data_IF_692683177092
#
_entry.id   IF_692683177092
#
_cell.length_a   1.000
_cell.length_b   1.000
_cell.length_c   1.000
_cell.angle_alpha   90.00
_cell.angle_beta   90.00
_cell.angle_gamma   90.00
#
_symmetry.space_group_name_H-M   'P 1'
#
loop_
_entity.id
_entity.type
_entity.pdbx_description
1 polymer ?
#
# COMPACT_ATOMS: atom_id res chain seq x y z
N UNK A 1 25.71 -5.54 18.92
CA UNK A 1 25.13 -5.20 17.72
C UNK A 1 25.24 -3.99 16.79
N UNK A 2 25.14 -3.23 17.62
CA UNK A 2 25.45 -1.47 17.43
C UNK A 2 26.71 -0.97 16.29
N UNK A 3 27.89 -1.68 16.92
CA UNK A 3 29.20 -1.07 16.21
C UNK A 3 28.94 -2.25 15.00
N UNK A 4 28.32 -3.12 14.49
CA UNK A 4 28.33 -3.52 13.20
C UNK A 4 27.19 -2.91 12.04
N UNK A 5 26.39 -2.05 12.89
CA UNK A 5 25.59 -0.83 12.39
C UNK A 5 26.10 0.10 11.90
N UNK A 6 26.57 0.71 12.66
CA UNK A 6 27.47 1.74 12.61
C UNK A 6 28.65 1.69 11.49
N UNK A 7 29.50 0.12 11.19
CA UNK A 7 30.47 -0.40 10.06
C UNK A 7 29.52 -0.36 9.06
N UNK A 8 27.93 0.22 8.73
CA UNK A 8 27.28 -0.26 7.51
C UNK A 8 26.88 -1.75 7.52
N UNK A 9 27.33 -2.76 8.11
CA UNK A 9 27.10 -3.75 8.25
C UNK A 9 25.50 -4.51 8.12
N UNK A 10 25.33 -4.94 7.04
CA UNK A 10 23.90 -5.81 6.85
C UNK A 10 23.26 -6.84 8.22
N UNK A 11 21.99 -5.76 8.86
CA UNK A 11 21.56 -6.75 9.98
C UNK A 11 20.80 -7.79 9.44
N UNK A 12 21.23 -9.08 9.54
CA UNK A 12 20.40 -10.33 9.18
C UNK A 12 20.62 -10.95 8.24
N UNK A 13 19.52 -10.86 7.43
CA UNK A 13 19.63 -11.71 6.39
C UNK A 13 18.92 -10.27 5.43
N UNK A 14 20.11 -10.78 4.33
CA UNK A 14 19.96 -9.55 3.14
C UNK A 14 18.56 -9.53 2.66
N UNK A 15 17.60 -8.58 2.04
CA UNK A 15 16.68 -8.18 1.41
C UNK A 15 16.80 -8.92 -0.03
N UNK A 16 15.50 -9.18 -1.05
CA UNK A 16 15.80 -9.50 -2.32
C UNK A 16 16.32 -8.68 -3.24
N UNK A 17 17.23 -9.32 -4.35
CA UNK A 17 18.28 -8.72 -4.70
C UNK A 17 19.73 -8.34 -4.26
N UNK A 18 19.82 -9.41 -3.24
CA UNK A 18 21.12 -9.18 -2.47
C UNK A 18 21.72 -10.40 -2.03
N UNK A 19 22.80 -10.61 -2.00
CA UNK A 19 23.71 -11.67 -1.38
C UNK A 19 24.65 -11.75 -0.51
N UNK A 20 24.40 -12.37 0.53
CA UNK A 20 25.26 -12.50 1.72
C UNK A 20 26.74 -12.81 1.41
N UNK A 21 27.56 -12.68 1.10
CA UNK A 21 28.73 -13.08 0.51
C UNK A 21 29.89 -12.90 1.74
N UNK A 22 31.03 -13.86 1.69
CA UNK A 22 32.01 -14.40 2.87
C UNK A 22 32.88 -13.47 1.83
N UNK A 23 34.13 -12.47 2.16
CA UNK A 23 34.96 -11.71 1.38
C UNK A 23 36.11 -11.87 2.59
N UNK A 24 37.35 -12.51 1.74
CA UNK A 24 38.28 -12.12 2.47
C UNK A 24 39.25 -10.97 2.00
N UNK A 25 39.96 -10.37 2.92
CA UNK A 25 40.36 -8.94 2.71
C UNK A 25 42.15 -9.60 2.43
N UNK A 26 42.75 -8.55 1.83
CA UNK A 26 44.71 -8.93 1.66
C UNK A 26 45.02 -8.86 2.94
N UNK A 27 44.61 -8.37 4.13
CA UNK A 27 44.72 -9.35 5.65
C UNK A 27 44.72 -10.51 5.76
N UNK A 28 43.36 -11.93 5.35
CA UNK A 28 43.43 -12.77 5.51
C UNK A 28 42.20 -12.61 6.28
N UNK A 29 41.67 -11.39 6.69
CA UNK A 29 40.60 -11.38 7.20
C UNK A 29 38.94 -11.71 7.11
N UNK A 30 38.31 -12.60 7.82
CA UNK A 30 37.12 -12.17 6.63
C UNK A 30 35.69 -11.85 6.93
N UNK A 31 35.76 -10.82 5.63
CA UNK A 31 34.53 -9.86 6.41
C UNK A 31 33.32 -10.24 5.60
N UNK A 32 32.33 -10.32 6.36
CA UNK A 32 30.80 -10.27 5.66
C UNK A 32 30.13 -9.39 5.04
N UNK A 33 30.36 -9.19 3.85
CA UNK A 33 30.04 -8.07 2.84
C UNK A 33 28.80 -8.85 1.64
N UNK A 34 28.00 -7.78 1.65
CA UNK A 34 26.63 -8.31 0.61
C UNK A 34 27.61 -7.53 -0.57
N UNK A 35 26.70 -8.47 -1.97
CA UNK A 35 27.23 -8.56 -3.23
C UNK A 35 25.44 -8.54 -3.89
N UNK A 36 25.22 -7.73 -4.82
CA UNK A 36 23.99 -7.83 -5.72
C UNK A 36 24.20 -9.43 -6.58
N UNK A 37 23.04 -9.52 -6.37
CA UNK A 37 22.34 -10.62 -6.78
C UNK A 37 22.50 -10.62 -8.35
N UNK A 38 22.85 -10.87 -9.65
CA UNK A 38 23.42 -10.03 -11.23
C UNK A 38 21.96 -10.67 -12.00
N UNK A 39 21.31 -11.72 -11.34
CA UNK A 39 20.10 -12.10 -12.05
C UNK A 39 19.01 -11.59 -12.17
N UNK A 40 18.91 -11.10 -10.71
CA UNK A 40 17.35 -10.37 -10.05
C UNK A 40 17.96 -8.78 -9.73
N UNK A 41 18.98 -8.15 -9.63
CA UNK A 41 18.85 -6.70 -9.16
C UNK A 41 18.61 -6.36 -10.18
N UNK A 42 18.65 -6.40 -11.72
CA UNK A 42 18.03 -5.51 -12.73
C UNK A 42 16.65 -5.29 -12.63
N UNK A 43 15.88 -6.57 -12.59
CA UNK A 43 14.66 -6.72 -12.45
C UNK A 43 14.27 -6.12 -11.33
N UNK A 44 15.16 -5.86 -10.16
CA UNK A 44 14.48 -5.15 -9.03
C UNK A 44 14.85 -3.44 -9.68
N UNK A 45 15.87 -3.06 -10.19
CA UNK A 45 15.71 -2.05 -10.84
C UNK A 45 14.44 -1.55 -11.58
N UNK A 46 14.51 -2.21 -12.71
CA UNK A 46 13.62 -2.07 -13.62
C UNK A 46 11.75 -1.52 -12.38
N UNK A 47 12.02 -2.54 -11.44
CA UNK A 47 10.31 -2.49 -10.76
C UNK A 47 10.53 -1.06 -10.07
N UNK A 48 11.29 -0.94 -9.78
CA UNK A 48 11.47 0.68 -8.87
C UNK A 48 11.28 2.10 -10.26
N UNK A 49 11.65 1.88 -11.24
CA UNK A 49 11.81 2.53 -12.58
C UNK A 49 10.20 2.56 -13.00
N UNK A 50 10.23 1.25 -13.34
CA UNK A 50 8.38 1.05 -13.68
C UNK A 50 7.44 1.75 -12.94
N UNK A 51 7.74 1.22 -11.58
CA UNK A 51 6.58 2.31 -10.45
C UNK A 51 6.96 3.77 -10.26
N UNK A 52 7.90 4.49 -10.29
CA UNK A 52 7.97 5.27 -10.33
C UNK A 52 6.79 6.31 -11.25
N UNK A 53 6.44 5.59 -12.56
CA UNK A 53 5.73 6.08 -13.36
C UNK A 53 4.39 6.05 -12.94
N UNK A 54 3.92 5.85 -11.79
CA UNK A 54 3.15 5.72 -11.26
C UNK A 54 1.68 4.69 -12.19
N UNK A 55 1.87 4.15 -13.29
CA UNK A 55 0.70 3.75 -13.97
C UNK A 55 0.61 2.19 -13.56
N UNK A 56 1.49 2.03 -12.86
CA UNK A 56 1.28 0.09 -12.30
C UNK A 56 0.79 -0.15 -10.94
N UNK A 57 -0.15 -1.02 -10.64
CA UNK A 57 -0.68 -1.60 -9.40
C UNK A 57 0.31 -2.51 -8.99
N UNK A 58 0.70 -2.48 -7.64
CA UNK A 58 1.48 -3.51 -6.98
C UNK A 58 1.00 -5.00 -7.56
N UNK A 59 0.34 -4.96 -7.48
CA UNK A 59 -0.28 -7.02 -8.04
C UNK A 59 0.18 -7.18 -9.82
N UNK A 60 -0.22 -5.90 -10.28
CA UNK A 60 -0.04 -6.03 -11.86
C UNK A 60 1.67 -5.94 -11.92
N UNK A 61 2.21 -5.07 -11.13
CA UNK A 61 3.56 -5.47 -11.19
C UNK A 61 4.52 -5.89 -10.68
N UNK A 62 3.74 -6.93 -9.86
CA UNK A 62 4.23 -8.16 -9.06
C UNK A 62 4.21 -9.71 -10.57
N UNK A 63 2.74 -9.40 -11.38
CA UNK A 63 2.92 -10.37 -12.13
C UNK A 63 3.73 -10.22 -13.04
N UNK A 64 3.75 -9.26 -13.76
CA UNK A 64 4.93 -8.72 -14.63
C UNK A 64 6.11 -9.17 -14.46
N UNK A 65 6.88 -8.77 -13.36
CA UNK A 65 7.82 -9.25 -12.56
C UNK A 65 8.47 -10.69 -12.27
N UNK A 66 7.23 -11.26 -12.44
CA UNK A 66 7.10 -12.86 -12.46
C UNK A 66 7.01 -13.38 -13.79
N UNK A 67 6.39 -12.62 -14.83
CA UNK A 67 6.56 -13.19 -15.94
C UNK A 67 8.11 -13.24 -16.82
N UNK A 68 8.76 -12.58 -15.87
CA UNK A 68 10.13 -11.63 -16.45
C UNK A 68 11.14 -12.83 -15.73
N UNK A 69 10.64 -13.39 -14.57
CA UNK A 69 11.37 -15.01 -13.88
C UNK A 69 11.98 -13.85 -12.69
N UNK A 70 11.64 -12.87 -12.01
CA UNK A 70 11.56 -12.32 -10.90
C UNK A 70 10.84 -13.71 -9.53
N UNK A 71 11.77 -14.58 -8.87
CA UNK A 71 11.49 -15.78 -8.38
C UNK A 71 11.91 -15.23 -6.80
N UNK A 72 11.42 -15.57 -5.65
CA UNK A 72 11.66 -15.61 -4.37
C UNK A 72 13.36 -16.63 -4.31
N UNK A 73 13.98 -16.21 -3.11
CA UNK A 73 15.12 -17.39 -3.16
C UNK A 73 15.20 -18.81 -2.73
N UNK A 74 15.27 -19.49 -3.43
CA UNK A 74 14.91 -20.59 -2.88
C UNK A 74 15.92 -21.17 -2.00
N UNK A 75 15.16 -21.61 -0.61
CA UNK A 75 15.97 -22.07 0.19
C UNK A 75 16.09 -23.59 0.66
N UNK A 76 16.49 -24.81 1.42
CA UNK A 76 16.28 -25.73 1.48
C UNK A 76 14.96 -26.01 1.99
N UNK A 77 14.23 -24.95 2.94
CA UNK A 77 13.30 -25.64 3.66
C UNK A 77 11.90 -24.86 2.34
N UNK A 78 11.92 -24.05 1.77
CA UNK A 78 11.00 -23.32 0.67
C UNK A 78 11.38 -23.37 -0.49
N UNK A 79 10.47 -23.70 -1.50
CA UNK A 79 10.71 -23.29 -3.02
C UNK A 79 10.92 -21.85 -3.23
N UNK A 80 11.65 -21.63 -4.15
CA UNK A 80 11.30 -20.89 -5.24
C UNK A 80 9.76 -20.23 -5.46
N UNK A 81 9.20 -19.07 -5.36
CA UNK A 81 7.82 -18.61 -5.04
C UNK A 81 7.72 -17.07 -6.35
N UNK A 82 6.65 -17.20 -6.49
CA UNK A 82 6.54 -15.56 -7.20
C UNK A 82 6.26 -14.72 -6.08
N UNK A 83 6.81 -13.70 -6.19
CA UNK A 83 6.75 -12.32 -5.46
C UNK A 83 5.38 -11.99 -5.59
N UNK A 84 4.79 -11.83 -4.08
CA UNK A 84 3.60 -11.12 -4.18
C UNK A 84 3.43 -10.15 -4.07
N UNK A 85 2.26 -9.44 -4.48
CA UNK A 85 2.36 -8.01 -4.46
C UNK A 85 2.31 -6.98 -3.02
N UNK A 86 1.88 -7.86 -2.01
CA UNK A 86 2.32 -7.24 -0.19
C UNK A 86 3.91 -7.68 -0.36
N UNK A 87 4.53 -8.20 -0.73
CA UNK A 87 5.97 -8.24 -0.43
C UNK A 87 6.28 -7.36 -1.46
N UNK A 88 6.05 -7.17 -2.88
CA UNK A 88 6.93 -6.06 -3.52
C UNK A 88 6.48 -4.78 -2.75
N UNK A 89 5.26 -4.51 -2.67
CA UNK A 89 4.62 -3.53 -1.41
C UNK A 89 5.45 -3.31 -0.38
N UNK A 90 6.20 -4.20 0.64
CA UNK A 90 7.31 -3.93 1.15
C UNK A 90 8.39 -3.96 0.69
N UNK A 91 9.14 -4.57 -0.30
CA UNK A 91 10.03 -4.04 -0.95
C UNK A 91 10.58 -2.30 -1.12
N UNK A 92 9.51 -2.00 -1.81
CA UNK A 92 9.62 -0.64 -2.59
C UNK A 92 9.55 0.64 -1.37
N UNK A 93 9.11 0.07 -0.22
CA UNK A 93 9.61 0.81 1.16
C UNK A 93 10.61 1.26 1.78
N UNK A 94 11.13 -0.05 1.30
CA UNK A 94 12.80 -0.47 2.38
C UNK A 94 14.01 0.51 2.25
N UNK A 95 14.05 1.21 3.17
CA UNK A 95 15.25 2.35 2.87
C UNK A 95 16.54 1.80 2.38
N UNK A 96 16.70 0.40 2.44
CA UNK A 96 18.04 -0.50 2.57
C UNK A 96 18.40 -0.44 0.50
N UNK A 97 17.27 -0.40 -0.57
CA UNK A 97 17.71 -0.36 -1.85
C UNK A 97 18.26 0.66 -2.11
N UNK A 98 17.95 1.69 -1.43
CA UNK A 98 18.59 3.01 -1.66
C UNK A 98 19.99 3.38 -0.49
N UNK A 99 20.91 2.20 -0.54
CA UNK A 99 22.16 2.11 0.21
C UNK A 99 22.40 2.79 1.73
N UNK A 100 20.42 2.79 2.69
CA UNK A 100 20.47 2.95 3.78
C UNK A 100 20.06 2.35 4.72
N UNK A 101 20.55 1.92 5.94
CA UNK A 101 20.15 1.36 6.66
C UNK A 101 19.41 1.90 8.17
N UNK A 102 18.23 1.25 8.63
CA UNK A 102 17.50 1.82 9.56
C UNK A 102 18.63 0.99 11.25
N UNK A 103 19.37 1.60 12.14
CA UNK A 103 18.86 0.43 13.38
C UNK A 103 18.82 1.18 14.40
N UNK A 104 17.78 0.97 15.36
CA UNK A 104 17.12 1.77 16.80
C UNK A 104 16.44 3.01 16.30
N UNK A 105 16.27 3.38 15.10
CA UNK A 105 15.55 4.14 14.64
C UNK A 105 16.69 5.20 13.90
N UNK A 106 17.88 5.06 14.14
CA UNK A 106 18.48 5.76 13.62
C UNK A 106 19.18 5.55 12.35
N UNK A 107 18.84 6.39 11.08
CA UNK A 107 19.75 5.85 9.63
C UNK A 107 21.52 5.99 9.15
N UNK A 108 22.32 4.87 8.84
CA UNK A 108 23.29 5.10 8.83
C UNK A 108 23.14 4.30 7.02
N UNK A 109 24.43 5.16 6.69
CA UNK A 109 24.86 4.57 5.41
C UNK A 109 25.16 3.09 5.69
N UNK A 110 25.07 2.30 4.75
CA UNK A 110 24.88 1.24 4.57
C UNK A 110 26.20 1.15 3.71
N UNK A 111 27.01 0.11 4.28
CA UNK A 111 27.97 -0.44 2.76
C UNK A 111 28.15 -1.04 2.14
N UNK A 112 26.82 -1.52 1.33
CA UNK A 112 26.25 -1.90 0.47
C UNK A 112 26.04 -1.04 -0.90
N UNK A 113 26.46 -1.49 -2.09
CA UNK A 113 25.85 -0.73 -3.28
C UNK A 113 24.42 -0.48 -3.09
N UNK A 114 23.83 0.69 -3.87
CA UNK A 114 22.44 0.94 -3.96
C UNK A 114 22.29 0.49 -4.93
N UNK A 115 20.48 0.00 -5.55
CA UNK A 115 20.37 -0.56 -6.27
C UNK A 115 19.25 0.78 -6.85
N UNK A 116 18.81 1.70 -6.11
CA UNK A 116 18.17 2.74 -6.82
C UNK A 116 18.62 3.97 -6.09
N UNK A 117 18.77 5.31 -7.21
CA UNK A 117 19.00 6.63 -6.06
C UNK A 117 17.90 7.06 -5.70
N UNK A 118 18.28 7.85 -4.69
CA UNK A 118 17.15 8.49 -3.44
C UNK A 118 16.17 9.63 -4.47
N UNK A 119 16.45 9.76 -4.97
CA UNK A 119 15.23 10.89 -5.75
C UNK A 119 14.31 9.49 -6.86
N UNK A 120 14.62 8.95 -7.04
CA UNK A 120 13.62 7.34 -7.56
C UNK A 120 12.68 6.98 -6.28
N UNK A 121 14.12 6.49 -5.83
CA UNK A 121 12.93 6.08 -4.08
C UNK A 121 12.38 6.95 -3.64
N UNK A 122 12.48 8.37 -3.62
CA UNK A 122 11.55 9.23 -2.89
C UNK A 122 10.02 9.49 -3.74
N UNK A 123 10.74 9.50 -5.28
CA UNK A 123 9.36 9.28 -6.25
C UNK A 123 8.57 8.35 -5.50
N UNK A 124 8.83 7.18 -5.95
CA UNK A 124 7.92 5.81 -5.35
C UNK A 124 7.65 5.66 -4.19
N UNK A 125 7.83 6.69 -3.26
CA UNK A 125 6.89 6.95 -1.65
C UNK A 125 6.29 7.86 -2.44
N UNK A 126 6.27 8.90 -2.92
CA UNK A 126 5.31 9.76 -3.43
C UNK A 126 4.01 9.22 -4.27
N UNK A 127 4.37 8.43 -5.03
CA UNK A 127 3.08 7.09 -5.83
C UNK A 127 2.44 6.56 -4.60
N UNK A 128 3.43 5.70 -3.88
CA UNK A 128 2.43 4.71 -2.99
C UNK A 128 1.71 5.17 -2.19
N UNK A 129 2.20 6.81 -1.18
CA UNK A 129 1.37 7.27 -0.44
C UNK A 129 0.06 7.97 -1.09
N UNK A 130 0.11 8.38 -2.63
CA UNK A 130 -0.69 9.23 -3.42
C UNK A 130 -1.84 7.88 -3.50
N UNK A 131 -1.86 6.46 -3.73
CA UNK A 131 -2.73 5.08 -3.85
C UNK A 131 -3.53 4.93 -2.56
N UNK A 132 -2.39 5.29 -1.61
CA UNK A 132 -3.41 5.07 -0.51
C UNK A 132 -4.90 6.13 0.16
N UNK A 133 -4.77 7.28 -0.78
CA UNK A 133 -5.46 8.31 -0.37
C UNK A 133 -6.20 8.86 -1.81
N UNK A 134 -6.18 7.90 -3.03
CA UNK A 134 -6.94 8.39 -4.33
C UNK A 134 -8.30 7.30 -4.41
N UNK A 135 -8.57 6.69 -2.94
CA UNK A 135 -9.97 6.05 -3.06
C UNK A 135 -10.73 6.32 -2.12
N UNK A 136 -10.69 7.99 -2.01
CA UNK A 136 -11.37 8.23 -0.70
C UNK A 136 -12.30 9.33 -1.34
N UNK A 137 -12.53 9.74 -2.84
CA UNK A 137 -13.89 10.72 -3.28
C UNK A 137 -15.07 9.70 -3.19
N UNK A 138 -15.54 10.38 -1.86
CA UNK A 138 -16.85 9.57 -1.66
C UNK A 138 -17.84 10.27 -2.00
N UNK A 139 -18.04 10.46 -3.12
CA UNK A 139 -19.28 11.15 -3.83
C UNK A 139 -20.17 10.72 -3.00
N UNK A 140 -20.48 11.49 -2.00
CA UNK A 140 -21.49 11.07 -0.94
C UNK A 140 -22.73 12.89 -1.50
N UNK A 141 -22.74 12.57 -2.76
CA UNK A 141 -23.59 13.38 -2.72
C UNK A 141 -25.24 12.56 -2.56
N UNK A 142 -26.18 13.41 -1.74
CA UNK A 142 -27.24 13.02 -1.63
C UNK A 142 -27.69 12.54 0.09
N UNK A 143 -27.55 13.64 0.93
CA UNK A 143 -29.12 14.08 1.32
C UNK A 143 -28.79 14.75 2.79
N UNK A 144 -29.05 16.00 2.80
CA UNK A 144 -29.44 17.00 3.85
C UNK A 144 -30.80 16.22 5.25
N UNK A 145 -29.69 15.70 5.98
CA UNK A 145 -30.31 14.94 7.04
C UNK A 145 -30.85 16.37 7.89
N UNK A 146 -32.44 17.16 7.59
CA UNK A 146 -32.59 17.90 8.41
C UNK A 146 -32.65 17.23 10.23
N UNK A 147 -32.01 18.45 11.10
CA UNK A 147 -31.91 17.89 12.02
C UNK A 147 -33.48 18.34 12.76
N UNK A 148 -34.62 17.21 13.02
CA UNK A 148 -35.29 17.08 14.01
C UNK A 148 -35.17 17.32 15.68
N UNK A 149 -34.55 18.24 15.96
CA UNK A 149 -34.52 18.15 17.31
C UNK A 149 -35.70 18.25 18.04
N UNK A 150 -36.18 16.79 18.21
CA UNK A 150 -37.41 16.50 19.39
C UNK A 150 -36.34 15.70 20.56
N UNK A 151 -36.57 16.61 21.66
CA UNK A 151 -35.92 16.15 23.11
C UNK A 151 -36.95 14.96 23.04
N UNK A 152 -36.49 13.54 23.81
CA UNK A 152 -37.09 12.88 24.59
C UNK A 152 -35.44 12.43 25.89
N UNK A 153 -35.41 12.72 26.41
CA UNK A 153 -34.43 12.12 27.42
C UNK A 153 -35.29 11.06 28.04
N UNK A 154 -34.64 9.61 28.23
CA UNK A 154 -34.95 9.01 28.56
C UNK A 154 -33.74 7.61 28.32
N UNK A 155 -33.10 7.05 29.65
CA UNK A 155 -32.41 5.86 29.92
C UNK A 155 -33.17 4.98 30.26
N UNK A 156 -33.24 3.43 28.91
CA UNK A 156 -33.81 3.11 29.80
C UNK A 156 -32.77 1.12 28.97
N UNK A 157 -32.52 1.12 29.87
CA UNK A 157 -31.81 -0.73 29.96
C UNK A 157 -32.94 -1.43 30.47
N UNK A 158 -34.37 -1.58 29.73
CA UNK A 158 -34.91 -2.01 30.15
C UNK A 158 -36.28 -2.44 29.25
N UNK A 159 -36.34 -3.36 28.91
CA UNK A 159 -37.63 -3.95 27.87
C UNK A 159 -36.87 -5.34 27.00
N UNK A 160 -36.67 -6.59 27.53
CA UNK A 160 -36.45 -7.72 26.68
C UNK A 160 -37.93 -8.21 27.69
N UNK A 161 -38.64 -8.60 26.55
CA UNK A 161 -39.82 -9.75 26.87
C UNK A 161 -40.71 -9.14 26.22
N UNK A 162 -41.56 -9.85 25.63
CA UNK A 162 -42.83 -10.44 24.88
C UNK A 162 -43.52 -8.92 24.35
N UNK A 163 -43.81 -9.47 22.85
CA UNK A 163 -45.00 -9.62 22.66
C UNK A 163 -45.03 -9.89 21.12
N UNK A 164 -45.57 -10.56 20.67
CA UNK A 164 -45.92 -11.11 19.20
C UNK A 164 -47.00 -9.87 18.64
N UNK A 165 -46.96 -9.03 17.84
CA UNK A 165 -48.45 -8.35 16.98
C UNK A 165 -47.85 -8.44 15.66
N UNK A 166 -48.76 -9.10 15.14
CA UNK A 166 -48.58 -8.77 13.49
C UNK A 166 -49.60 -7.19 13.03
N UNK A 167 -48.73 -6.10 12.86
CA UNK A 167 -49.30 -5.32 12.47
C UNK A 167 -49.53 -4.88 10.77
N UNK A 168 -50.58 -5.34 10.31
CA UNK A 168 -50.81 -5.32 8.60
C UNK A 168 -51.13 -3.81 8.77
N UNK A 169 -50.31 -3.35 7.98
CA UNK A 169 -50.61 -1.70 7.33
C UNK A 169 -50.92 -1.56 5.73
N UNK A 170 -52.51 -2.03 5.51
CA UNK A 170 -52.62 -1.12 4.32
C UNK A 170 -52.63 0.04 4.23
N UNK A 171 -51.90 0.53 3.02
CA UNK A 171 -51.93 1.98 2.59
C UNK A 171 -53.62 2.45 2.49
N UNK A 172 -54.16 3.17 2.70
CA UNK A 172 -55.24 3.93 2.41
C UNK A 172 -54.39 5.02 1.80
N UNK A 173 -54.56 4.66 -0.32
CA UNK A 173 -54.73 5.70 -1.21
C UNK A 173 -55.57 7.20 -0.95
N UNK A 174 -54.99 8.01 -0.31
CA UNK A 174 -56.30 9.19 -1.07
C UNK A 174 -55.25 10.29 -2.09
N UNK A 175 -55.54 10.46 -3.33
CA UNK A 175 -55.31 11.37 -4.40
C UNK A 175 -55.98 13.04 -4.27
N UNK A 176 -55.77 13.69 -4.67
CA UNK A 176 -56.17 14.73 -4.85
C UNK A 176 -55.83 16.53 -4.90
N UNK A 177 -55.56 16.65 -6.42
CA UNK A 177 -55.91 18.36 -6.27
C UNK A 177 -54.36 19.00 -6.10
N UNK A 178 -53.94 19.75 -7.23
CA UNK A 178 -54.54 20.52 -8.50
C UNK A 178 -52.83 21.03 -9.18
N UNK A 179 -53.18 20.98 -10.48
CA UNK A 179 -53.57 21.83 -11.65
C UNK A 179 -52.93 23.50 -11.18
N UNK A 180 -52.00 24.15 -11.99
CA UNK A 180 -51.91 24.80 -13.06
C UNK A 180 -50.98 25.21 -13.69
N UNK A 181 -50.91 24.33 -14.79
CA UNK A 181 -51.01 24.94 -16.05
C UNK A 181 -49.93 26.71 -16.33
N UNK A 182 -49.36 27.17 -17.20
CA UNK A 182 -48.57 27.43 -17.69
C UNK A 182 -47.11 28.43 -18.43
N UNK A 183 -46.97 27.28 -19.80
CA UNK A 183 -46.46 28.18 -21.18
C UNK A 183 -45.97 28.67 -20.86
N UNK A 184 -44.47 29.08 -21.82
CA UNK A 184 -43.83 28.28 -22.82
C UNK A 184 -42.68 29.24 -23.35
N UNK A 185 -41.60 28.60 -24.29
CA UNK A 185 -40.62 29.00 -24.73
C UNK A 185 -40.19 30.26 -25.49
N UNK A 186 -39.14 30.28 -25.62
CA UNK A 186 -38.43 31.46 -26.44
C UNK A 186 -36.46 31.29 -26.40
N UNK A 187 -35.73 30.97 -27.34
CA UNK A 187 -35.04 31.17 -28.29
C UNK A 187 -34.01 31.32 -28.09
N UNK A 188 -33.13 32.04 -29.28
CA UNK A 188 -31.54 31.72 -29.19
C UNK A 188 -31.13 33.01 -29.87
N UNK A 189 -29.78 33.44 -29.66
CA UNK A 189 -28.86 34.39 -30.61
C UNK A 189 -27.79 33.64 -30.45
#
# INVERSE_FOLDING_TARGET
MGEKARNGGTLGKAPLGYLNVRARDENGREIRTIALDEERAPLIRLAFTEYATGQWTTKRLAAHLHDRGLTTVPTARKPAKAVTGAQLHRMLRHPYYKGVISFQGVEYPGAHEPLVDEETWSQVQAVLDSHRFGERDANTTTTSKRRCTAACAVPAYWCRTHATAKATCTPTSSVLGGSELTTAPSAPS
#
